data_IF_778861639620
#
_entry.id   IF_778861639620
#
_cell.length_a   1.000
_cell.length_b   1.000
_cell.length_c   1.000
_cell.angle_alpha   90.00
_cell.angle_beta   90.00
_cell.angle_gamma   90.00
#
_symmetry.space_group_name_H-M   'P 1'
#
loop_
_entity.id
_entity.type
_entity.pdbx_description
1 polymer ?
#
# COMPACT_ATOMS: atom_id res chain seq x y z
N UNK A 1 35.16 19.62 -11.95
CA UNK A 1 33.61 19.45 -13.26
C UNK A 1 32.53 18.89 -12.21
N UNK A 2 31.19 19.91 -12.61
CA UNK A 2 30.01 19.74 -11.88
C UNK A 2 29.82 18.25 -12.05
N UNK A 3 29.51 17.27 -11.29
CA UNK A 3 28.79 16.22 -11.63
C UNK A 3 27.24 16.63 -12.20
N UNK A 4 26.67 16.34 -13.49
CA UNK A 4 25.32 16.40 -13.68
C UNK A 4 24.38 15.55 -12.49
N UNK A 5 23.37 16.39 -11.78
CA UNK A 5 22.60 15.98 -10.73
C UNK A 5 21.59 15.12 -11.15
N UNK A 6 21.74 15.27 -12.69
CA UNK A 6 20.28 13.75 -12.98
C UNK A 6 21.40 12.50 -12.94
N UNK A 7 22.67 12.42 -13.41
CA UNK A 7 22.95 10.77 -12.80
C UNK A 7 23.33 10.89 -11.40
N UNK A 8 23.31 11.98 -10.65
CA UNK A 8 23.84 11.81 -9.42
C UNK A 8 22.50 11.09 -8.85
N UNK A 9 21.49 11.26 -8.96
CA UNK A 9 19.74 10.69 -8.80
C UNK A 9 19.96 9.46 -9.20
N UNK A 10 19.63 9.12 -10.37
CA UNK A 10 19.79 7.55 -11.11
C UNK A 10 21.30 6.81 -10.34
N UNK A 11 22.21 7.11 -10.35
CA UNK A 11 23.24 6.39 -9.24
C UNK A 11 22.39 6.29 -8.27
N UNK A 12 22.20 7.07 -7.10
CA UNK A 12 21.47 6.82 -5.67
C UNK A 12 20.30 6.29 -5.66
N UNK A 13 19.70 6.01 -6.77
CA UNK A 13 18.44 5.40 -6.64
C UNK A 13 18.70 4.21 -6.77
N UNK A 14 19.88 3.87 -7.74
CA UNK A 14 19.88 2.43 -7.68
C UNK A 14 20.14 1.60 -6.59
N UNK A 15 21.45 2.28 -5.92
CA UNK A 15 22.47 2.69 -4.79
C UNK A 15 21.61 2.36 -3.00
N UNK A 16 20.29 2.94 -3.72
CA UNK A 16 19.62 3.39 -2.19
C UNK A 16 20.16 4.41 -1.69
N UNK A 17 20.53 5.45 -2.08
CA UNK A 17 21.07 6.16 -1.12
C UNK A 17 20.17 7.41 -1.53
N UNK A 18 19.27 7.19 -0.55
CA UNK A 18 18.37 7.77 -0.31
C UNK A 18 18.72 9.44 -0.13
N UNK A 19 19.57 9.43 0.26
CA UNK A 19 20.32 11.26 1.15
C UNK A 19 21.18 12.12 0.08
N UNK A 20 21.73 10.64 -1.15
CA UNK A 20 22.38 11.40 -2.16
C UNK A 20 21.19 12.09 -3.16
N UNK A 21 20.58 11.00 -3.17
CA UNK A 21 19.15 11.26 -4.46
C UNK A 21 18.39 12.31 -4.17
N UNK A 22 18.01 12.23 -2.39
CA UNK A 22 17.54 13.94 -1.86
C UNK A 22 18.04 15.38 -2.82
N UNK A 23 19.79 15.36 -2.15
CA UNK A 23 20.29 16.53 -2.39
C UNK A 23 20.50 16.42 -4.07
N UNK A 24 20.28 15.64 -4.77
CA UNK A 24 20.41 15.26 -6.00
C UNK A 24 19.45 16.21 -7.03
N UNK A 25 18.04 15.18 -6.17
CA UNK A 25 16.68 16.55 -6.60
C UNK A 25 16.88 18.13 -6.03
N UNK A 26 17.04 18.31 -4.99
CA UNK A 26 17.01 19.23 -4.36
C UNK A 26 18.03 20.30 -5.73
N UNK A 27 18.88 20.10 -6.51
CA UNK A 27 19.72 20.59 -7.51
C UNK A 27 18.79 21.04 -8.48
N UNK A 28 18.21 19.71 -9.20
CA UNK A 28 17.55 19.76 -10.29
C UNK A 28 16.06 20.65 -10.14
N UNK A 29 15.33 20.35 -8.96
CA UNK A 29 14.05 21.18 -8.78
C UNK A 29 14.98 22.67 -8.80
N UNK A 30 15.85 22.95 -8.26
CA UNK A 30 16.47 24.71 -8.19
C UNK A 30 16.35 25.50 -9.57
N UNK A 31 16.79 24.32 -10.40
CA UNK A 31 16.83 24.79 -12.32
C UNK A 31 15.80 24.19 -12.87
N UNK A 32 14.53 23.63 -12.29
CA UNK A 32 13.28 23.41 -12.74
C UNK A 32 12.24 23.25 -11.54
N UNK A 33 12.09 23.63 -10.96
CA UNK A 33 11.09 24.03 -9.79
C UNK A 33 9.50 23.12 -9.89
N UNK A 34 8.89 23.76 -11.09
CA UNK A 34 7.82 23.44 -11.36
C UNK A 34 7.53 21.78 -12.24
N UNK A 35 8.40 20.98 -12.38
CA UNK A 35 8.71 19.95 -13.07
C UNK A 35 7.72 18.83 -12.19
N UNK A 36 6.96 18.20 -13.30
CA UNK A 36 5.55 17.03 -12.34
C UNK A 36 6.52 16.04 -11.88
N UNK A 37 7.56 15.78 -12.61
CA UNK A 37 8.60 14.53 -12.84
C UNK A 37 9.18 14.24 -11.71
N UNK A 38 10.15 15.68 -11.66
CA UNK A 38 10.67 15.48 -10.58
C UNK A 38 10.16 15.99 -8.83
N UNK A 39 8.72 16.81 -8.88
CA UNK A 39 8.27 16.44 -7.73
C UNK A 39 7.70 15.47 -7.37
N UNK A 40 7.38 14.60 -8.49
CA UNK A 40 7.47 13.59 -7.91
C UNK A 40 7.72 12.19 -7.52
N UNK A 41 8.98 12.40 -8.22
CA UNK A 41 10.45 11.91 -7.37
C UNK A 41 10.68 12.48 -6.29
N UNK A 42 10.70 13.67 -5.98
CA UNK A 42 10.93 13.99 -4.22
C UNK A 42 9.89 13.22 -3.69
N UNK A 43 8.64 13.50 -3.89
CA UNK A 43 7.36 12.45 -3.40
C UNK A 43 8.40 10.91 -2.86
N UNK A 44 8.59 10.00 -3.97
CA UNK A 44 9.11 9.01 -3.92
C UNK A 44 10.72 8.71 -2.53
N UNK A 45 11.25 9.79 -2.87
CA UNK A 45 12.27 9.90 -2.28
C UNK A 45 12.26 9.98 -0.66
N UNK A 46 11.03 11.10 -0.70
CA UNK A 46 10.59 11.37 1.09
C UNK A 46 9.93 10.25 1.77
N UNK A 47 8.83 9.00 0.81
CA UNK A 47 8.42 8.02 1.25
C UNK A 47 9.47 7.50 2.01
N UNK A 48 10.52 6.97 0.99
CA UNK A 48 11.82 5.83 1.44
C UNK A 48 12.37 6.30 2.75
N UNK A 49 12.46 7.55 2.91
CA UNK A 49 12.79 8.09 4.38
C UNK A 49 12.49 8.03 5.18
N UNK A 50 10.81 8.06 5.46
CA UNK A 50 10.19 8.42 6.21
C UNK A 50 9.58 9.33 6.82
N UNK A 51 9.70 10.29 5.58
CA UNK A 51 9.12 11.90 5.71
C UNK A 51 8.08 11.86 4.58
N UNK A 52 7.08 11.08 5.93
CA UNK A 52 5.45 10.94 4.80
C UNK A 52 4.61 12.41 4.49
N UNK A 53 4.99 13.09 5.60
CA UNK A 53 4.11 14.99 5.28
C UNK A 53 5.11 15.47 4.03
N UNK A 54 6.16 15.45 4.17
CA UNK A 54 7.07 15.42 2.80
C UNK A 54 6.45 15.08 1.71
N UNK A 55 6.44 13.92 1.62
CA UNK A 55 5.44 13.14 0.39
C UNK A 55 4.81 13.67 0.16
N UNK A 56 3.75 13.29 0.86
CA UNK A 56 2.14 14.11 0.46
C UNK A 56 1.93 15.25 0.14
N UNK A 57 3.03 16.16 0.06
CA UNK A 57 3.46 17.95 -0.40
C UNK A 57 4.15 17.79 -1.68
N UNK A 58 4.93 16.59 -1.73
CA UNK A 58 5.46 16.82 -3.02
C UNK A 58 4.59 15.93 -4.42
N UNK A 59 4.21 15.03 -4.39
CA UNK A 59 2.96 14.64 -4.72
C UNK A 59 1.46 15.67 -5.02
N UNK A 60 1.36 16.23 -4.06
CA UNK A 60 0.68 16.83 -4.10
C UNK A 60 0.91 18.47 -5.25
N UNK A 61 1.91 19.23 -4.82
CA UNK A 61 2.93 19.67 -5.66
C UNK A 61 3.03 19.01 -7.14
N UNK A 62 3.27 17.90 -7.76
CA UNK A 62 3.35 17.14 -9.10
C UNK A 62 1.90 17.16 -9.59
N UNK A 63 0.77 16.94 -8.80
CA UNK A 63 -0.64 16.57 -9.41
C UNK A 63 -1.39 18.70 -9.99
N UNK A 64 -0.97 19.31 -8.87
CA UNK A 64 -1.42 20.63 -9.22
C UNK A 64 -0.48 20.94 -10.54
N UNK A 65 0.89 20.90 -10.63
CA UNK A 65 1.19 20.57 -12.08
C UNK A 65 0.82 19.94 -13.43
N UNK A 66 0.77 18.55 -13.40
CA UNK A 66 0.14 18.01 -13.87
C UNK A 66 -1.13 16.96 -13.29
N UNK A 67 -2.60 17.34 -13.20
CA UNK A 67 -3.35 16.83 -12.31
C UNK A 67 -3.66 15.36 -13.01
N UNK A 68 -3.46 15.02 -14.73
CA UNK A 68 -3.78 13.78 -14.69
C UNK A 68 -2.21 12.52 -14.51
N UNK A 69 -1.44 13.25 -14.06
CA UNK A 69 -0.18 12.38 -13.36
C UNK A 69 -1.02 11.09 -12.36
N UNK A 70 -1.48 10.31 -13.19
CA UNK A 70 -2.20 9.01 -12.22
C UNK A 70 -1.07 8.57 -11.47
N UNK A 71 0.28 7.98 -11.70
CA UNK A 71 1.02 7.45 -11.06
C UNK A 71 1.58 8.18 -9.46
N UNK A 72 1.02 9.88 -9.29
CA UNK A 72 1.54 11.07 -8.93
C UNK A 72 -0.08 11.19 -7.46
N UNK A 73 -0.90 10.54 -8.62
CA UNK A 73 -2.60 10.40 -7.11
C UNK A 73 -2.33 9.55 -6.57
N UNK A 74 -1.83 8.02 -7.48
CA UNK A 74 -1.63 6.59 -6.50
C UNK A 74 -0.81 6.64 -5.26
N UNK A 75 0.53 7.39 -5.32
CA UNK A 75 1.71 7.37 -4.43
C UNK A 75 1.20 8.52 -3.25
N UNK A 76 0.89 9.26 -3.45
CA UNK A 76 0.05 10.09 -2.50
C UNK A 76 -1.15 9.65 -1.76
N UNK A 77 -2.35 8.33 -1.99
CA UNK A 77 -2.91 8.15 -1.73
C UNK A 77 -1.95 6.79 -0.47
N UNK A 78 -1.18 6.26 -0.85
CA UNK A 78 -0.40 4.93 -0.61
C UNK A 78 0.07 6.27 0.62
N UNK A 79 0.88 7.38 0.46
CA UNK A 79 1.83 8.07 1.73
C UNK A 79 0.50 8.27 2.74
N UNK A 80 -0.35 8.53 2.40
CA UNK A 80 -1.44 9.03 3.52
C UNK A 80 -2.04 7.75 4.38
N UNK A 81 -2.18 6.91 3.18
CA UNK A 81 -1.95 5.21 3.73
C UNK A 81 -1.17 5.04 5.11
N UNK A 82 -0.12 5.30 4.74
CA UNK A 82 1.24 5.30 5.59
C UNK A 82 1.50 6.07 6.81
N UNK A 83 0.57 6.97 6.66
CA UNK A 83 0.47 8.25 7.66
C UNK A 83 -0.74 7.82 8.54
N UNK A 84 -1.62 7.14 8.52
CA UNK A 84 -2.62 6.29 8.70
C UNK A 84 -4.04 7.30 8.70
N UNK A 85 -3.73 8.09 7.57
CA UNK A 85 -5.12 9.08 7.37
C UNK A 85 -5.60 8.20 6.56
N UNK A 86 -6.51 7.51 7.27
CA UNK A 86 -7.31 6.22 6.09
C UNK A 86 -8.59 7.04 5.63
N UNK A 87 -9.63 7.92 5.75
CA UNK A 87 -10.28 8.45 5.00
C UNK A 87 -9.77 9.13 3.59
N UNK A 88 -8.55 10.09 3.93
CA UNK A 88 -8.35 10.82 3.07
C UNK A 88 -7.65 9.83 2.01
N UNK A 89 -6.99 8.72 1.99
CA UNK A 89 -6.08 7.52 1.29
C UNK A 89 -7.91 6.97 0.72
N UNK A 90 -8.80 6.78 1.22
CA UNK A 90 -9.82 5.61 0.88
C UNK A 90 -10.34 7.01 -0.38
N UNK A 91 -10.15 7.77 -0.31
CA UNK A 91 -10.84 9.18 -1.24
C UNK A 91 -9.67 8.88 -2.23
N UNK A 92 -8.55 9.48 -2.01
CA UNK A 92 -7.94 9.21 -3.24
C UNK A 92 -7.52 7.86 -3.85
N UNK A 93 -7.52 6.59 -3.64
CA UNK A 93 -7.64 5.68 -3.95
C UNK A 93 -8.93 5.79 -5.03
N UNK A 94 -10.54 5.88 -4.27
CA UNK A 94 -11.37 5.74 -4.73
C UNK A 94 -11.49 7.18 -6.27
N UNK A 95 -10.70 8.23 -6.31
CA UNK A 95 -10.41 9.02 -7.44
C UNK A 95 -9.23 8.71 -8.22
N UNK A 96 -8.40 7.83 -7.87
CA UNK A 96 -7.55 7.30 -8.53
C UNK A 96 -7.78 6.09 -9.32
N UNK A 97 -9.24 5.14 -8.73
CA UNK A 97 -10.18 4.05 -9.37
C UNK A 97 -10.78 4.33 -10.53
N UNK A 98 -11.37 5.82 -10.42
CA UNK A 98 -12.19 6.15 -11.21
C UNK A 98 -11.26 6.67 -12.83
N UNK A 99 -10.10 6.99 -12.93
CA UNK A 99 -9.42 6.40 -14.17
C UNK A 99 -8.53 5.34 -14.29
N UNK A 100 -8.29 4.41 -13.55
CA UNK A 100 -7.88 3.21 -13.78
C UNK A 100 -8.58 2.29 -12.96
N UNK A 101 -10.03 1.67 -13.28
CA UNK A 101 -10.54 0.86 -12.71
C UNK A 101 -10.14 -0.46 -12.50
N UNK A 102 -9.20 -1.20 -12.77
CA UNK A 102 -8.76 -2.60 -12.92
C UNK A 102 -7.71 -2.81 -12.29
N UNK A 103 -6.75 -1.71 -11.70
CA UNK A 103 -5.78 -1.47 -10.87
C UNK A 103 -6.11 -2.65 -9.37
N UNK A 104 -5.04 -4.06 -9.31
CA UNK A 104 -5.52 -4.56 -8.29
C UNK A 104 -4.40 -4.07 -7.31
N UNK A 105 -4.00 -3.40 -7.33
CA UNK A 105 -2.78 -2.60 -5.87
C UNK A 105 -3.53 -1.59 -5.57
N UNK A 106 -4.29 -0.77 -6.05
CA UNK A 106 -5.20 0.16 -5.65
C UNK A 106 -6.46 -0.31 -4.80
N UNK A 107 -7.24 -1.45 -5.37
CA UNK A 107 -8.17 -1.99 -4.93
C UNK A 107 -7.64 -2.66 -3.81
N UNK A 108 -6.83 -3.29 -3.43
CA UNK A 108 -6.24 -4.17 -2.53
C UNK A 108 -6.05 -2.79 -1.01
N UNK A 109 -5.18 -1.99 -1.35
CA UNK A 109 -5.15 -0.94 -0.71
C UNK A 109 -6.30 -0.48 -0.15
N UNK A 110 -7.41 0.26 -0.89
CA UNK A 110 -8.73 0.51 0.02
C UNK A 110 -9.20 -0.77 0.49
N UNK A 111 -9.34 -2.13 -0.01
CA UNK A 111 -9.59 -3.34 1.02
C UNK A 111 -9.48 -3.08 1.81
N UNK A 112 -7.63 -3.06 2.20
CA UNK A 112 -7.35 -2.75 3.44
C UNK A 112 -7.76 -1.86 4.41
N UNK A 113 -7.94 -0.38 3.51
CA UNK A 113 -8.05 0.70 4.24
C UNK A 113 -9.76 0.03 5.18
N UNK A 114 -10.92 -0.19 4.40
CA UNK A 114 -12.25 -0.88 4.37
C UNK A 114 -12.04 -1.23 5.38
N UNK A 115 -10.95 -2.44 6.04
CA UNK A 115 -10.37 -3.33 7.04
C UNK A 115 -10.46 -2.43 8.18
N UNK A 116 -9.79 -2.21 8.10
CA UNK A 116 -9.23 -0.88 9.15
C UNK A 116 -10.46 0.15 9.98
N UNK A 117 -11.07 0.47 8.92
CA UNK A 117 -12.59 1.40 9.35
C UNK A 117 -13.69 0.22 9.78
N UNK A 118 -13.10 -0.99 9.67
CA UNK A 118 -14.50 -1.85 10.31
C UNK A 118 -15.68 -2.47 9.15
N UNK A 119 -15.17 -2.39 8.03
CA UNK A 119 -15.86 -2.56 6.66
C UNK A 119 -15.87 -3.56 6.17
N UNK A 120 -15.37 -4.88 6.14
CA UNK A 120 -15.19 -6.03 5.59
C UNK A 120 -15.95 -6.29 4.28
N UNK A 121 -17.21 -5.52 4.32
CA UNK A 121 -17.66 -6.23 3.36
C UNK A 121 -17.66 -5.06 1.82
N UNK A 122 -17.28 -4.32 2.00
CA UNK A 122 -16.65 -2.83 0.92
C UNK A 122 -14.84 -3.95 0.93
N UNK A 123 -14.69 -4.36 1.94
CA UNK A 123 -13.15 -4.95 1.36
C UNK A 123 -13.32 -6.12 0.37
N UNK A 124 -14.24 -7.24 0.78
CA UNK A 124 -14.83 -8.37 -0.09
C UNK A 124 -15.17 -7.68 -1.46
N UNK A 125 -15.90 -6.42 -1.66
CA UNK A 125 -16.51 -5.58 -2.75
C UNK A 125 -15.13 -5.60 -3.73
N UNK A 126 -14.56 -4.73 -2.87
CA UNK A 126 -12.77 -4.53 -3.59
C UNK A 126 -12.14 -5.53 -4.00
N UNK A 127 -11.86 -6.79 -3.38
CA UNK A 127 -10.85 -8.14 -3.53
C UNK A 127 -11.54 -9.07 -4.77
N UNK A 128 -13.26 -8.44 -5.13
CA UNK A 128 -13.87 -9.43 -5.99
C UNK A 128 -13.10 -9.56 -7.34
N UNK A 129 -12.81 -10.89 -7.66
CA UNK A 129 -12.16 -10.88 -8.96
C UNK A 129 -10.59 -10.28 -9.25
N UNK A 130 -10.40 -10.28 -8.13
CA UNK A 130 -8.38 -9.84 -8.09
C UNK A 130 -7.91 -11.07 -8.11
N UNK A 131 -6.78 -11.42 -8.90
CA UNK A 131 -5.93 -12.64 -8.42
C UNK A 131 -5.47 -12.88 -6.96
N UNK A 132 -5.69 -14.12 -6.70
CA UNK A 132 -5.31 -14.60 -5.60
C UNK A 132 -4.04 -15.47 -5.52
N UNK A 133 -3.02 -15.53 -6.43
CA UNK A 133 -2.24 -16.57 -6.83
C UNK A 133 -1.16 -16.07 -5.42
N UNK A 134 -1.30 -14.76 -5.01
CA UNK A 134 -0.48 -13.83 -4.20
C UNK A 134 -1.10 -14.27 -2.31
N UNK A 135 -0.30 -13.86 -2.07
CA UNK A 135 -0.97 -14.16 0.14
C UNK A 135 -1.29 -12.99 0.20
N UNK A 136 -1.09 -11.43 -0.38
CA UNK A 136 -1.31 -10.14 -0.28
C UNK A 136 -3.38 -10.35 -0.12
N UNK A 137 -4.22 -10.57 -1.25
CA UNK A 137 -5.43 -10.71 -1.79
C UNK A 137 -5.97 -11.32 -0.70
N UNK A 138 -5.40 -12.60 -0.43
CA UNK A 138 -5.71 -13.80 0.11
C UNK A 138 -5.91 -13.49 1.66
N UNK A 139 -5.16 -12.84 2.17
CA UNK A 139 -5.20 -12.04 3.71
C UNK A 139 -6.30 -11.48 4.38
N UNK A 140 -6.07 -10.20 3.24
CA UNK A 140 -7.18 -9.25 2.95
C UNK A 140 -8.37 -10.06 2.75
N UNK A 141 -8.51 -10.78 2.09
CA UNK A 141 -10.05 -12.05 2.29
C UNK A 141 -10.50 -12.54 3.60
N UNK A 142 -9.38 -13.16 3.91
CA UNK A 142 -9.13 -13.87 5.17
C UNK A 142 -9.86 -13.07 5.91
N UNK A 143 -9.21 -12.10 6.12
CA UNK A 143 -9.28 -10.79 7.70
C UNK A 143 -10.99 -10.49 7.12
N UNK A 144 -11.33 -10.13 5.79
CA UNK A 144 -12.75 -9.86 5.71
C UNK A 144 -13.29 -10.95 6.48
N UNK A 145 -12.99 -11.91 5.53
CA UNK A 145 -14.49 -13.01 5.94
C UNK A 145 -14.57 -13.22 8.15
N UNK A 146 -13.15 -13.27 8.38
CA UNK A 146 -12.96 -13.71 9.51
C UNK A 146 -14.06 -12.46 10.51
N UNK A 147 -13.68 -11.49 10.35
CA UNK A 147 -14.59 -10.31 10.59
C UNK A 147 -16.16 -10.76 10.73
N UNK A 148 -16.38 -11.17 9.35
CA UNK A 148 -17.83 -11.20 9.03
C UNK A 148 -18.18 -12.72 9.52
N UNK A 149 -17.24 -13.35 10.45
CA UNK A 149 -17.51 -14.61 11.09
C UNK A 149 -17.65 -16.12 9.80
N UNK A 150 -17.39 -15.78 8.62
CA UNK A 150 -17.50 -16.64 7.84
C UNK A 150 -16.14 -17.58 8.02
N UNK A 151 -15.89 -18.39 8.95
CA UNK A 151 -14.84 -18.95 9.29
C UNK A 151 -14.01 -20.12 8.49
N UNK A 152 -15.20 -20.82 7.79
CA UNK A 152 -14.63 -21.68 6.53
C UNK A 152 -14.68 -21.37 5.66
N UNK A 153 -14.66 -20.01 5.20
CA UNK A 153 -14.38 -19.43 3.84
C UNK A 153 -13.18 -18.71 3.97
N UNK A 154 -12.51 -17.85 5.37
CA UNK A 154 -11.43 -17.51 5.97
C UNK A 154 -10.43 -18.40 5.40
N UNK A 155 -10.77 -19.70 5.88
CA UNK A 155 -10.06 -20.61 6.15
C UNK A 155 -9.18 -21.08 4.58
N UNK A 156 -10.63 -20.95 3.76
CA UNK A 156 -9.72 -21.74 2.61
C UNK A 156 -9.62 -21.03 1.79
N UNK A 157 -9.45 -19.44 1.98
CA UNK A 157 -8.80 -18.07 1.53
C UNK A 157 -7.34 -18.24 1.75
N UNK A 158 -6.95 -19.08 2.71
CA UNK A 158 -5.33 -19.56 3.25
C UNK A 158 -4.86 -20.05 2.43
N UNK A 159 -5.34 -21.24 1.98
CA UNK A 159 -5.23 -22.50 0.82
C UNK A 159 -4.75 -22.66 0.30
N UNK A 160 -3.93 -23.09 -0.76
CA UNK A 160 -2.74 -23.62 -0.15
C UNK A 160 -1.51 -22.33 -0.33
N UNK A 161 -1.40 -21.77 0.64
CA UNK A 161 -0.05 -21.12 0.98
C UNK A 161 0.92 -22.26 1.49
N UNK A 162 1.94 -21.86 0.99
CA UNK A 162 3.12 -22.90 1.70
C UNK A 162 3.15 -22.70 2.89
N UNK A 163 2.83 -23.88 3.40
CA UNK A 163 3.03 -24.11 5.25
C UNK A 163 4.43 -23.41 6.01
N UNK A 164 5.57 -22.97 4.68
CA UNK A 164 6.88 -22.96 5.49
C UNK A 164 7.55 -21.24 5.52
N UNK A 165 6.32 -20.37 5.53
CA UNK A 165 6.74 -18.61 5.64
C UNK A 165 6.35 -18.64 6.89
N UNK A 166 7.35 -18.30 7.98
CA UNK A 166 6.87 -17.73 9.03
C UNK A 166 5.89 -16.94 9.66
N UNK A 167 5.43 -15.57 8.51
CA UNK A 167 4.54 -14.30 9.00
C UNK A 167 3.36 -15.54 8.46
N UNK A 168 2.95 -16.50 7.80
CA UNK A 168 2.06 -17.04 7.38
C UNK A 168 1.21 -17.92 8.36
N UNK A 169 2.23 -18.71 9.00
CA UNK A 169 1.81 -19.65 10.23
C UNK A 169 1.66 -18.84 11.51
N UNK A 170 1.67 -17.67 11.21
CA UNK A 170 1.45 -16.97 12.62
C UNK A 170 -0.23 -16.23 12.57
N UNK A 171 -0.50 -15.73 11.12
CA UNK A 171 -1.62 -15.27 10.85
C UNK A 171 -2.86 -16.63 10.80
N UNK A 172 -2.60 -17.57 10.03
CA UNK A 172 -3.20 -18.89 10.39
C UNK A 172 -3.78 -18.96 11.17
N UNK A 173 -2.08 -19.06 12.63
CA UNK A 173 -2.60 -19.60 13.75
C UNK A 173 -3.77 -18.72 14.26
N UNK A 174 -3.40 -17.34 14.39
CA UNK A 174 -4.27 -16.21 14.50
C UNK A 174 -6.09 -16.28 14.42
N UNK A 175 -6.25 -16.95 13.01
CA UNK A 175 -7.56 -17.09 12.39
C UNK A 175 -8.03 -18.05 13.07
N UNK A 176 -6.99 -19.54 13.21
CA UNK A 176 -7.33 -20.47 13.57
C UNK A 176 -7.93 -20.56 15.40
N UNK A 177 -7.32 -19.82 16.19
CA UNK A 177 -7.15 -19.78 17.36
C UNK A 177 -8.16 -18.86 17.91
N UNK A 178 -8.20 -17.16 17.34
CA UNK A 178 -9.00 -16.27 17.59
C UNK A 178 -9.88 -15.94 17.02
N UNK A 179 -11.29 -16.91 16.24
CA UNK A 179 -12.76 -16.66 16.29
C UNK A 179 -13.04 -16.86 17.20
N UNK A 180 -14.47 -16.46 17.35
CA UNK A 180 -15.35 -16.66 18.15
C UNK A 180 -16.15 -18.14 18.76
N UNK A 181 -15.79 -18.68 17.99
CA UNK A 181 -15.52 -20.40 18.35
C UNK A 181 -14.56 -21.03 17.63
N UNK A 182 -13.47 -20.81 19.40
CA UNK A 182 -12.18 -21.49 18.55
C UNK A 182 -12.76 -22.57 18.72
N UNK A 183 -11.76 -23.30 17.21
CA UNK A 183 -11.67 -25.24 17.23
C UNK A 183 -10.66 -25.65 18.30
N UNK A 184 -9.51 -25.00 18.57
CA UNK A 184 -9.14 -25.87 19.40
C UNK A 184 -9.44 -25.46 20.93
N UNK A 185 -9.76 -26.32 21.21
CA UNK A 185 -10.00 -26.54 22.94
C UNK A 185 -8.51 -26.48 22.75
N UNK A 186 -7.94 -25.35 24.27
CA UNK A 186 -6.77 -25.48 24.38
C UNK A 186 -6.73 -26.44 25.99
N UNK A 187 -8.12 -26.97 26.38
CA UNK A 187 -8.27 -28.02 27.12
C UNK A 187 -8.52 -28.99 26.76
N UNK A 188 -6.97 -30.23 27.28
CA UNK A 188 -6.89 -31.50 27.16
C UNK A 188 -7.60 -32.15 26.97
N UNK A 189 -9.13 -32.25 27.08
CA UNK A 189 -9.84 -33.06 27.06
C UNK A 189 -10.60 -33.69 26.26
N UNK A 190 -10.75 -34.87 25.27
CA UNK A 190 -11.72 -35.70 25.03
C UNK A 190 -12.66 -36.26 25.56
#
# INVERSE_FOLDING_TARGET
>A
MTVDPALVFAAAVQAGDWAAADRALDALLYTDPDNPVLLYNRGLVCRRMGRLEEAVAAHDAALARAPDHTNAAFERAACLLDLGRLGDAEIGFGDYLKQVPDDPDARLNRARIALRLGRPDDALQDLSGLDDSGPAVRLARAEALRDLRRLNEAEASLAPLPGDEPGFRAAALKLRTQGAVGRLRLDGET
#
